data_IF_366267066494
#
_entry.id   IF_366267066494
#
_cell.length_a   1.000
_cell.length_b   1.000
_cell.length_c   1.000
_cell.angle_alpha   90.00
_cell.angle_beta   90.00
_cell.angle_gamma   90.00
#
_symmetry.space_group_name_H-M   'P 1'
#
loop_
_entity.id
_entity.type
_entity.pdbx_description
1 polymer ?
#
# COMPACT_ATOMS: atom_id res chain seq x y z
N UNK A 1 -47.36 -16.58 17.82
CA UNK A 1 -47.23 -15.16 17.48
C UNK A 1 -45.61 -15.14 16.11
N UNK A 2 -45.27 -15.58 15.16
CA UNK A 2 -44.38 -15.67 14.73
C UNK A 2 -44.11 -16.64 13.49
N UNK A 3 -45.43 -15.93 12.66
CA UNK A 3 -45.69 -16.85 11.14
C UNK A 3 -46.08 -15.57 10.57
N UNK A 4 -45.79 -14.02 10.66
CA UNK A 4 -46.58 -13.44 9.58
C UNK A 4 -45.39 -12.10 9.40
N UNK A 5 -44.22 -12.54 9.49
CA UNK A 5 -42.82 -11.62 9.03
C UNK A 5 -42.25 -12.40 8.32
N UNK A 6 -42.40 -13.55 7.46
CA UNK A 6 -42.01 -14.69 6.85
C UNK A 6 -42.00 -14.10 5.30
N UNK A 7 -42.95 -13.57 4.57
CA UNK A 7 -43.55 -13.47 3.77
C UNK A 7 -43.97 -12.09 3.10
N UNK A 8 -43.12 -11.17 3.40
CA UNK A 8 -42.86 -9.78 3.19
C UNK A 8 -41.42 -9.39 3.08
N UNK A 9 -40.72 -9.91 2.65
CA UNK A 9 -39.21 -10.05 2.11
C UNK A 9 -38.58 -11.01 1.00
N UNK A 10 -39.74 -11.05 -0.04
CA UNK A 10 -39.16 -12.08 -1.07
C UNK A 10 -40.50 -11.27 -2.01
N UNK A 11 -39.85 -10.82 -3.07
CA UNK A 11 -40.12 -9.58 -4.19
C UNK A 11 -40.75 -8.18 -4.03
N UNK A 12 -39.33 -7.31 -4.43
CA UNK A 12 -39.76 -6.19 -5.46
C UNK A 12 -38.35 -6.13 -5.46
N UNK A 13 -37.33 -6.81 -5.76
CA UNK A 13 -36.37 -6.03 -7.31
C UNK A 13 -36.00 -5.42 -7.74
N UNK A 14 -34.79 -5.32 -8.00
CA UNK A 14 -34.12 -4.62 -8.83
C UNK A 14 -33.26 -2.97 -8.98
N UNK A 15 -32.68 -2.68 -8.40
CA UNK A 15 -31.94 -1.38 -8.99
C UNK A 15 -30.48 -2.02 -8.89
N UNK A 16 -30.28 -2.99 -9.69
CA UNK A 16 -28.86 -2.70 -10.30
C UNK A 16 -28.22 -1.57 -10.37
N UNK A 17 -27.45 -1.06 -9.24
CA UNK A 17 -26.01 -0.15 -9.82
C UNK A 17 -25.47 0.09 -8.59
N UNK A 18 -25.13 -0.53 -7.53
CA UNK A 18 -24.22 0.19 -6.14
C UNK A 18 -23.19 -0.82 -6.57
N UNK A 19 -21.78 -0.03 -7.37
CA UNK A 19 -20.30 -0.21 -7.26
C UNK A 19 -20.16 -1.08 -5.59
N UNK A 20 -20.79 -2.07 -5.56
CA UNK A 20 -19.36 -2.82 -4.23
C UNK A 20 -18.08 -2.65 -4.28
N UNK A 21 -17.50 -1.73 -3.42
CA UNK A 21 -15.74 -1.23 -3.28
C UNK A 21 -15.72 -2.51 -2.66
N UNK A 22 -14.84 -3.68 -3.82
CA UNK A 22 -14.20 -4.40 -3.67
C UNK A 22 -13.59 -4.60 -2.51
N UNK A 23 -13.52 -5.58 -1.36
CA UNK A 23 -12.83 -5.46 -0.35
C UNK A 23 -11.34 -5.26 -0.62
N UNK A 24 -10.90 -4.14 -0.33
CA UNK A 24 -9.24 -3.90 -1.12
C UNK A 24 -8.09 -4.95 -0.14
N UNK A 25 -8.82 -5.38 1.23
CA UNK A 25 -7.91 -5.80 2.35
C UNK A 25 -8.06 -7.43 2.39
N UNK A 26 -9.12 -8.40 1.44
CA UNK A 26 -9.22 -9.27 1.72
C UNK A 26 -8.79 -9.99 0.36
N UNK A 27 -7.87 -10.65 0.42
CA UNK A 27 -7.50 -12.06 -0.92
C UNK A 27 -7.97 -13.31 -1.09
N UNK A 28 -8.18 -13.41 -1.91
CA UNK A 28 -8.63 -14.71 -2.38
C UNK A 28 -7.37 -15.57 -2.33
N UNK A 29 -7.64 -16.68 -2.21
CA UNK A 29 -6.45 -17.99 -2.01
C UNK A 29 -5.82 -18.13 -3.28
N UNK A 30 -5.89 -17.49 -4.99
CA UNK A 30 -5.34 -17.24 -5.81
C UNK A 30 -4.58 -16.12 -5.61
N UNK A 31 -5.06 -15.25 -5.03
CA UNK A 31 -4.58 -14.28 -5.05
C UNK A 31 -3.36 -14.25 -3.89
N UNK A 32 -3.39 -15.34 -3.14
CA UNK A 32 -2.63 -15.23 -1.99
C UNK A 32 -1.58 -16.29 -2.59
N UNK A 33 -1.91 -16.98 -3.73
CA UNK A 33 -0.65 -18.31 -4.32
C UNK A 33 0.17 -17.26 -5.19
N UNK A 34 -0.37 -16.05 -5.52
CA UNK A 34 -0.05 -15.07 -6.61
C UNK A 34 1.16 -14.19 -6.06
N UNK A 35 0.70 -13.86 -4.66
CA UNK A 35 2.19 -13.23 -3.32
C UNK A 35 2.64 -14.18 -3.33
N UNK A 36 2.30 -15.53 -2.58
CA UNK A 36 3.27 -16.64 -2.11
C UNK A 36 4.50 -17.40 -3.53
N UNK A 37 3.99 -17.25 -4.52
CA UNK A 37 4.76 -17.61 -5.62
C UNK A 37 5.73 -16.68 -6.53
N UNK A 38 5.49 -15.41 -6.48
CA UNK A 38 6.36 -14.53 -6.64
C UNK A 38 7.23 -14.16 -5.48
N UNK A 39 6.59 -14.50 -4.21
CA UNK A 39 7.71 -13.83 -3.27
C UNK A 39 8.47 -15.06 -3.41
N UNK A 40 8.12 -16.46 -3.55
CA UNK A 40 9.54 -17.38 -3.18
C UNK A 40 10.39 -17.31 -4.50
N UNK A 41 9.88 -16.91 -5.47
CA UNK A 41 11.20 -16.49 -6.91
C UNK A 41 11.95 -15.89 -6.63
N UNK A 42 11.76 -14.59 -5.52
CA UNK A 42 12.63 -13.77 -5.00
C UNK A 42 13.73 -13.97 -3.97
N UNK A 43 12.89 -15.20 -2.90
CA UNK A 43 13.44 -15.96 -2.13
C UNK A 43 14.56 -16.98 -2.84
N UNK A 44 14.32 -17.57 -3.69
CA UNK A 44 15.45 -18.60 -3.97
C UNK A 44 16.62 -17.87 -5.00
N UNK A 45 16.68 -16.74 -4.93
CA UNK A 45 17.69 -16.16 -5.52
C UNK A 45 18.40 -15.40 -4.52
N UNK A 46 18.88 -16.46 -3.70
CA UNK A 46 19.31 -15.81 -2.57
C UNK A 46 20.50 -14.66 -2.37
N UNK A 47 21.52 -14.50 -4.38
CA UNK A 47 22.39 -13.91 -4.03
C UNK A 47 21.65 -12.46 -3.89
N UNK A 48 20.59 -12.47 -4.48
CA UNK A 48 20.35 -10.70 -4.98
C UNK A 48 19.56 -10.04 -3.83
N UNK A 49 18.14 -11.43 -2.97
CA UNK A 49 17.57 -11.65 -1.96
C UNK A 49 18.14 -10.33 -1.39
N UNK A 50 19.46 -10.98 -0.45
CA UNK A 50 20.30 -10.48 0.39
C UNK A 50 20.13 -8.90 0.57
N UNK A 51 19.90 -8.45 -0.86
CA UNK A 51 20.30 -7.04 -0.93
C UNK A 51 19.45 -6.21 -1.64
N UNK A 52 18.21 -6.60 -1.33
CA UNK A 52 16.56 -6.03 -1.66
C UNK A 52 16.18 -5.49 -1.03
N UNK A 53 16.39 -5.54 0.16
CA UNK A 53 16.34 -4.43 0.99
C UNK A 53 16.66 -3.21 1.35
N UNK A 54 17.93 -3.14 1.38
CA UNK A 54 19.32 -1.93 0.95
C UNK A 54 18.89 -1.65 -0.33
N UNK A 55 18.18 -2.17 -1.19
CA UNK A 55 18.00 -1.40 -2.93
C UNK A 55 17.03 -0.92 -2.63
N UNK A 56 15.42 -1.49 -1.99
CA UNK A 56 14.54 -0.45 -1.68
C UNK A 56 14.67 0.80 -1.12
N UNK A 57 15.38 0.66 0.05
CA UNK A 57 15.67 1.75 1.03
C UNK A 57 16.20 3.12 -0.26
N UNK A 58 17.06 2.45 -0.91
CA UNK A 58 17.57 3.99 -1.95
C UNK A 58 16.83 4.27 -2.54
N UNK A 59 15.96 2.94 -3.52
CA UNK A 59 15.21 3.93 -4.41
C UNK A 59 13.90 4.78 -3.19
N UNK A 60 13.75 4.48 -2.14
CA UNK A 60 12.99 4.90 -1.45
C UNK A 60 12.99 6.27 -1.38
N UNK A 61 14.40 6.21 -0.39
CA UNK A 61 15.14 7.57 -0.54
C UNK A 61 15.25 8.32 -1.43
N UNK A 62 15.45 8.61 -2.67
CA UNK A 62 15.59 8.98 -3.84
C UNK A 62 14.20 9.49 -4.06
N UNK A 63 13.45 8.87 -3.87
CA UNK A 63 12.02 9.39 -4.72
C UNK A 63 11.16 9.93 -3.39
N UNK A 64 11.96 10.36 -2.01
CA UNK A 64 11.53 10.94 -0.99
C UNK A 64 12.37 10.97 -0.14
N UNK A 65 13.02 11.68 -0.45
CA UNK A 65 14.69 12.40 0.52
C UNK A 65 13.96 12.44 1.68
N UNK A 66 13.14 13.51 1.88
CA UNK A 66 12.69 13.80 3.25
C UNK A 66 12.54 12.78 4.38
N UNK A 67 12.38 11.60 4.48
CA UNK A 67 12.16 10.22 4.92
C UNK A 67 13.46 9.84 5.74
N UNK A 68 14.54 10.06 4.61
CA UNK A 68 15.82 9.96 5.01
C UNK A 68 16.38 10.81 6.22
N UNK A 69 15.84 11.87 6.24
CA UNK A 69 16.29 12.49 7.79
C UNK A 69 15.89 11.96 8.52
N UNK A 70 14.92 11.26 8.96
CA UNK A 70 14.49 10.28 9.93
C UNK A 70 15.54 9.40 10.55
N UNK A 71 16.33 8.88 9.73
CA UNK A 71 17.26 7.84 10.16
C UNK A 71 18.57 8.77 10.28
N UNK A 72 18.60 9.08 11.76
CA UNK A 72 19.97 9.61 12.08
C UNK A 72 21.33 8.93 12.03
N UNK A 73 20.76 7.36 11.95
CA UNK A 73 22.39 6.94 11.47
C UNK A 73 22.85 7.11 10.14
N UNK A 74 22.50 7.36 9.17
CA UNK A 74 22.61 7.62 7.84
C UNK A 74 21.89 8.72 6.97
N UNK A 75 21.38 10.06 7.48
CA UNK A 75 19.96 11.07 7.31
C UNK A 75 21.09 11.33 6.61
N UNK A 76 22.77 12.07 6.17
CA UNK A 76 23.72 12.38 5.09
C UNK A 76 24.43 11.77 4.66
N UNK A 77 24.00 10.64 4.13
CA UNK A 77 24.78 9.49 3.82
C UNK A 77 23.68 10.13 1.77
N UNK A 78 24.42 10.15 0.58
CA UNK A 78 24.02 10.32 -0.21
C UNK A 78 23.33 8.97 -0.56
N UNK A 79 21.66 9.07 -1.30
CA UNK A 79 20.99 8.18 -1.63
C UNK A 79 21.52 8.08 -3.00
N UNK A 80 21.96 7.83 -3.99
CA UNK A 80 22.27 7.50 -5.26
C UNK A 80 23.41 6.47 -5.53
N UNK A 81 22.30 6.06 -6.30
CA UNK A 81 23.67 4.94 -7.30
C UNK A 81 24.12 4.94 -8.32
N UNK A 82 24.25 6.34 -8.64
CA UNK A 82 25.07 7.05 -9.31
C UNK A 82 26.42 6.97 -9.11
N UNK A 83 26.50 7.94 -7.64
CA UNK A 83 27.75 8.56 -7.44
C UNK A 83 27.90 7.56 -6.23
N UNK A 84 27.44 6.49 -5.58
CA UNK A 84 27.77 5.80 -4.28
C UNK A 84 27.07 4.37 -5.01
N UNK A 85 27.79 3.23 -5.65
CA UNK A 85 26.85 2.45 -5.71
C UNK A 85 27.48 1.35 -5.10
N UNK A 86 27.81 1.67 -3.52
CA UNK A 86 27.93 0.78 -2.67
C UNK A 86 27.53 1.20 -1.53
N UNK A 87 26.38 2.10 -1.26
CA UNK A 87 25.13 2.66 -0.89
C UNK A 87 24.41 1.60 -0.05
N UNK A 88 23.98 0.45 -1.19
CA UNK A 88 23.46 -0.39 -0.43
C UNK A 88 24.02 -1.47 -0.02
N UNK A 89 25.65 -1.56 0.53
CA UNK A 89 26.49 -2.28 1.23
C UNK A 89 26.48 -1.35 2.31
N UNK A 90 25.63 -0.11 2.99
CA UNK A 90 25.84 0.45 4.10
C UNK A 90 25.30 -0.63 5.09
N UNK A 91 25.92 -0.81 6.41
CA UNK A 91 25.78 -2.01 7.22
C UNK A 91 24.49 -1.68 8.09
N UNK A 92 24.22 0.10 8.13
CA UNK A 92 23.02 -0.02 9.07
C UNK A 92 21.58 0.28 7.89
N UNK A 93 21.55 0.81 6.67
CA UNK A 93 20.86 0.93 5.80
C UNK A 93 20.43 -1.11 5.73
N UNK A 94 21.21 -1.89 5.22
CA UNK A 94 21.11 -3.39 5.25
C UNK A 94 20.72 -3.99 6.38
N UNK A 95 21.05 -3.79 7.90
CA UNK A 95 20.53 -3.94 8.96
C UNK A 95 18.91 -3.67 8.85
N UNK A 96 18.66 -2.13 8.62
CA UNK A 96 17.04 -2.03 8.57
C UNK A 96 16.47 -2.63 6.99
N UNK A 97 17.06 -2.66 6.06
CA UNK A 97 16.78 -3.40 4.77
C UNK A 97 15.96 -4.67 5.36
N UNK A 98 17.23 -5.79 5.81
CA UNK A 98 16.76 -7.07 6.30
C UNK A 98 15.63 -7.37 7.07
N UNK A 99 15.46 -6.14 7.80
CA UNK A 99 14.19 -6.32 9.11
C UNK A 99 12.64 -6.02 8.13
N UNK A 100 12.62 -5.12 7.38
CA UNK A 100 11.52 -4.84 6.33
C UNK A 100 11.66 -5.87 5.52
N UNK A 101 12.33 -6.70 4.85
CA UNK A 101 12.27 -7.96 4.18
C UNK A 101 11.46 -9.31 5.15
N UNK A 102 12.21 -9.14 6.34
CA UNK A 102 11.25 -10.25 7.07
C UNK A 102 10.49 -9.86 7.35
N UNK A 103 9.95 -8.61 7.75
CA UNK A 103 8.66 -8.47 7.94
C UNK A 103 7.69 -8.22 6.87
N UNK A 104 7.83 -8.19 5.67
CA UNK A 104 7.30 -8.53 4.19
C UNK A 104 7.39 -10.07 4.30
N UNK A 105 8.24 -11.07 4.84
CA UNK A 105 8.21 -12.28 4.56
C UNK A 105 6.88 -12.91 5.96
N UNK A 106 6.86 -12.46 6.85
CA UNK A 106 6.48 -12.48 8.16
C UNK A 106 4.48 -12.18 7.63
N UNK A 107 4.78 -11.07 6.91
CA UNK A 107 2.92 -10.64 5.75
C UNK A 107 3.02 -11.50 5.05
N UNK A 108 3.19 -12.35 4.20
CA UNK A 108 3.18 -13.32 3.12
C UNK A 108 2.66 -14.64 3.36
N UNK A 109 3.75 -14.93 5.18
CA UNK A 109 3.12 -16.26 5.47
C UNK A 109 2.03 -16.14 6.43
N UNK A 110 1.30 -15.11 6.96
CA UNK A 110 0.51 -14.88 7.75
C UNK A 110 -0.96 -14.50 6.67
N UNK A 111 -1.09 -14.73 5.54
CA UNK A 111 -2.09 -13.82 4.73
C UNK A 111 -3.33 -14.25 5.30
N UNK A 112 -3.83 -15.76 5.82
CA UNK A 112 -4.55 -16.51 5.91
C UNK A 112 -4.87 -15.87 7.36
N UNK A 113 -4.06 -15.09 8.11
CA UNK A 113 -4.10 -15.57 9.49
C UNK A 113 -4.20 -14.43 10.14
N UNK A 114 -5.23 -13.55 9.82
CA UNK A 114 -5.30 -11.95 10.41
C UNK A 114 -5.26 -11.66 11.84
N UNK A 115 -5.68 -12.93 13.07
CA UNK A 115 -5.09 -12.38 13.99
C UNK A 115 -4.49 -12.54 14.62
N UNK A 116 -2.64 -13.27 13.72
CA UNK A 116 -1.81 -13.64 13.91
C UNK A 116 -1.33 -12.35 13.59
N UNK A 117 -1.53 -11.51 12.50
CA UNK A 117 -0.48 -10.68 11.99
C UNK A 117 -1.32 -9.17 12.71
N UNK A 118 -2.56 -9.21 13.61
CA UNK A 118 -2.72 -8.25 14.49
C UNK A 118 -1.43 -8.11 15.64
N UNK A 119 -1.29 -9.20 16.41
CA UNK A 119 -0.34 -9.34 17.36
C UNK A 119 0.91 -9.17 17.35
N UNK A 120 1.50 -9.43 15.56
CA UNK A 120 2.56 -9.36 15.09
C UNK A 120 3.46 -8.05 14.99
N UNK A 121 2.23 -7.32 14.34
CA UNK A 121 2.35 -5.95 14.14
C UNK A 121 1.57 -4.76 15.44
N UNK A 122 1.91 -5.13 16.09
CA UNK A 122 1.67 -4.29 17.46
C UNK A 122 2.77 -3.90 18.06
N UNK A 123 3.76 -4.10 17.86
CA UNK A 123 4.99 -3.84 18.21
C UNK A 123 6.00 -2.82 17.32
N UNK A 124 5.59 -3.30 15.75
CA UNK A 124 6.00 -2.63 14.85
C UNK A 124 5.55 -1.12 14.50
N UNK A 125 4.16 -1.05 14.42
CA UNK A 125 3.23 -0.40 15.11
C UNK A 125 3.69 0.99 16.11
N UNK A 126 3.18 0.54 16.54
CA UNK A 126 4.39 1.20 18.17
C UNK A 126 5.48 2.10 17.98
N UNK A 127 6.65 0.98 17.62
CA UNK A 127 7.72 1.78 17.43
C UNK A 127 7.66 2.93 16.26
N UNK A 128 6.84 2.65 15.13
CA UNK A 128 6.89 3.83 14.16
C UNK A 128 6.24 4.94 14.62
N UNK A 129 4.79 4.25 15.11
CA UNK A 129 4.47 5.78 16.05
C UNK A 129 5.26 6.79 16.71
N UNK A 130 6.07 5.81 17.54
CA UNK A 130 6.90 6.53 18.62
C UNK A 130 7.74 7.51 17.85
N UNK A 131 8.17 6.59 16.63
CA UNK A 131 9.40 7.75 15.88
C UNK A 131 8.69 8.68 14.76
N UNK A 132 7.18 8.77 14.95
CA UNK A 132 6.33 9.92 14.10
C UNK A 132 6.42 9.66 12.93
N UNK A 133 6.71 8.30 12.56
CA UNK A 133 6.34 7.74 11.30
C UNK A 133 4.72 7.81 10.39
N UNK A 134 4.65 8.61 9.24
CA UNK A 134 3.26 8.74 9.30
C UNK A 134 2.65 7.36 8.39
N UNK A 135 1.72 6.71 8.48
CA UNK A 135 0.92 6.10 7.50
C UNK A 135 1.20 6.48 6.00
N UNK A 136 1.41 7.66 5.46
CA UNK A 136 1.69 8.08 4.02
C UNK A 136 3.40 7.28 3.65
N UNK A 137 3.84 7.69 4.92
CA UNK A 137 5.17 6.61 5.01
C UNK A 137 5.27 4.98 4.20
N UNK A 138 4.31 4.36 4.39
CA UNK A 138 4.03 3.28 4.52
C UNK A 138 3.94 2.86 3.08
N UNK A 139 2.56 3.81 2.79
CA UNK A 139 2.19 3.71 1.51
C UNK A 139 3.07 3.96 0.75
N UNK A 140 3.93 5.20 0.67
CA UNK A 140 5.11 5.51 -0.48
C UNK A 140 6.19 4.41 -0.35
N UNK A 141 6.04 3.45 0.66
CA UNK A 141 7.22 2.43 0.74
C UNK A 141 6.66 1.18 0.02
N UNK A 142 5.41 1.09 0.45
CA UNK A 142 4.44 -0.02 -0.53
C UNK A 142 4.80 0.45 -2.17
N UNK A 143 4.78 1.54 -2.48
CA UNK A 143 4.49 1.93 -3.55
C UNK A 143 5.44 1.45 -4.77
N UNK A 144 6.80 2.27 -3.55
CA UNK A 144 8.23 1.58 -4.35
C UNK A 144 8.77 0.13 -4.20
N UNK A 145 8.13 -0.11 -3.14
CA UNK A 145 8.49 -1.93 -3.74
C UNK A 145 7.65 -2.64 -4.38
N UNK A 146 6.38 -2.18 -4.79
CA UNK A 146 5.68 -2.58 -6.07
C UNK A 146 6.52 -2.20 -7.26
N UNK A 147 6.78 -1.21 -7.29
CA UNK A 147 7.87 -0.29 -8.55
C UNK A 147 8.94 -1.72 -9.06
N UNK A 148 9.67 -1.70 -7.58
CA UNK A 148 10.93 -2.49 -7.48
C UNK A 148 10.64 -4.13 -8.19
N UNK A 149 9.91 -4.65 -7.59
CA UNK A 149 9.13 -6.07 -7.65
C UNK A 149 8.84 -5.87 -9.54
N UNK A 150 7.84 -5.21 -10.05
CA UNK A 150 7.84 -5.59 -11.22
C UNK A 150 9.25 -4.76 -12.21
N UNK A 151 9.92 -4.20 -11.93
CA UNK A 151 11.41 -4.48 -12.21
C UNK A 151 11.91 -5.49 -12.49
N UNK A 152 12.73 -6.34 -11.18
CA UNK A 152 12.83 -6.71 -11.14
C UNK A 152 11.87 -8.69 -11.85
N UNK A 153 11.03 -8.49 -11.87
CA UNK A 153 10.38 -9.90 -12.25
C UNK A 153 9.59 -9.63 -13.99
N UNK A 154 9.64 -8.77 -13.92
CA UNK A 154 9.25 -8.22 -15.60
C UNK A 154 7.93 -8.27 -15.87
N UNK A 155 7.10 -7.72 -17.17
CA UNK A 155 5.76 -7.95 -17.36
C UNK A 155 5.48 -9.13 -16.75
N UNK A 156 6.33 -10.53 -17.57
CA UNK A 156 5.70 -11.91 -17.75
C UNK A 156 5.16 -13.01 -16.69
N UNK A 157 6.05 -12.03 -15.34
CA UNK A 157 6.00 -12.71 -13.76
C UNK A 157 5.01 -11.48 -13.30
N UNK A 158 4.94 -10.49 -13.11
CA UNK A 158 4.61 -9.26 -12.19
C UNK A 158 3.69 -8.91 -13.33
N UNK A 159 2.77 -9.76 -13.78
CA UNK A 159 0.85 -9.35 -14.19
C UNK A 159 0.06 -8.05 -13.24
N UNK A 160 -0.88 -7.79 -14.16
CA UNK A 160 -1.47 -7.09 -13.06
C UNK A 160 -2.57 -7.34 -12.12
N UNK A 161 -2.69 -8.69 -12.27
CA UNK A 161 -3.01 -9.53 -11.36
C UNK A 161 -2.46 -9.85 -10.04
N UNK A 162 -0.97 -10.12 -10.51
CA UNK A 162 -0.07 -10.23 -9.24
C UNK A 162 0.01 -8.86 -8.16
N UNK A 163 0.06 -7.70 -8.83
CA UNK A 163 -0.17 -6.21 -8.82
C UNK A 163 -1.11 -6.28 -7.95
N UNK A 164 -2.34 -6.50 -8.52
CA UNK A 164 -3.43 -6.26 -7.58
C UNK A 164 -3.54 -6.88 -6.44
N UNK A 165 -3.05 -8.56 -6.34
CA UNK A 165 -2.89 -9.36 -4.70
C UNK A 165 -1.74 -8.61 -3.75
N UNK A 166 -0.63 -7.95 -4.52
CA UNK A 166 0.48 -7.52 -3.62
C UNK A 166 -0.08 -6.48 -2.89
N UNK A 167 -0.59 -5.54 -3.97
CA UNK A 167 -1.69 -4.31 -3.43
C UNK A 167 -2.48 -4.53 -2.31
N UNK A 168 -3.33 -5.55 -2.20
CA UNK A 168 -4.03 -5.90 -1.48
C UNK A 168 -3.92 -6.18 0.40
N UNK A 169 -2.24 -7.33 0.30
CA UNK A 169 -1.89 -8.25 0.75
C UNK A 169 -1.05 -6.64 1.83
N UNK A 170 -0.48 -5.27 1.08
CA UNK A 170 -0.10 -4.17 1.68
C UNK A 170 -1.04 -3.42 2.61
N UNK A 171 -2.29 -3.24 1.65
CA UNK A 171 -3.24 -2.56 2.33
C UNK A 171 -3.64 -3.22 3.59
N UNK A 172 -4.20 -4.95 3.96
CA UNK A 172 -4.42 -5.60 5.02
C UNK A 172 -3.16 -4.95 5.82
N UNK A 173 -1.35 -5.23 6.09
CA UNK A 173 -0.63 -4.08 6.89
C UNK A 173 -0.91 -2.85 6.64
N UNK A 174 -1.30 -2.14 6.48
CA UNK A 174 -1.54 -0.36 6.18
C UNK A 174 -2.82 -0.60 7.39
N UNK A 175 -3.65 -1.09 7.16
CA UNK A 175 -5.22 -1.32 7.80
C UNK A 175 -4.30 -1.42 8.92
N UNK A 176 -3.97 -2.79 9.65
CA UNK A 176 -3.57 -2.52 10.71
C UNK A 176 -2.59 -2.00 10.98
N UNK A 177 -1.67 -1.57 10.80
CA UNK A 177 -0.97 -0.40 11.37
C UNK A 177 -1.81 1.33 11.96
N UNK A 178 -2.81 1.31 10.90
CA UNK A 178 -3.58 2.35 11.23
C UNK A 178 -4.24 2.40 12.70
N UNK A 179 -5.28 0.58 12.43
CA UNK A 179 -5.58 0.44 13.51
C UNK A 179 -5.22 0.58 14.98
N UNK A 180 -3.75 0.02 14.98
CA UNK A 180 -3.12 0.32 15.80
C UNK A 180 -2.35 1.84 16.36
N UNK A 181 -2.25 2.80 15.33
CA UNK A 181 -1.81 3.98 15.40
C UNK A 181 -3.49 4.72 16.75
N UNK A 182 -4.67 4.36 15.83
CA UNK A 182 -5.56 4.93 16.72
C UNK A 182 -5.61 4.45 18.26
N UNK A 183 -5.30 2.83 18.15
CA UNK A 183 -5.45 2.64 19.45
C UNK A 183 -4.29 3.24 20.57
N UNK A 184 -3.28 3.71 19.82
CA UNK A 184 -2.22 4.21 20.93
C UNK A 184 -2.71 5.89 21.11
N UNK A 185 -3.34 6.30 19.96
CA UNK A 185 -4.01 7.92 20.13
C UNK A 185 -4.40 7.97 21.44
N UNK A 186 -5.98 7.13 21.13
CA UNK A 186 -6.70 6.87 22.21
C UNK A 186 -6.11 6.31 23.65
N UNK A 187 -5.30 5.84 23.91
CA UNK A 187 -5.01 5.16 25.43
C UNK A 187 -3.70 6.48 25.33
N UNK A 188 -3.48 7.54 24.67
CA UNK A 188 -2.58 9.06 24.93
C UNK A 188 -3.49 9.59 25.89
N UNK A 189 -4.65 10.10 24.90
CA UNK A 189 -6.03 11.36 25.20
C UNK A 189 -6.62 10.40 26.42
N UNK A 190 -6.61 9.39 26.69
CA UNK A 190 -7.25 8.63 27.99
C UNK A 190 -6.21 8.73 29.51
N UNK A 191 -4.93 8.12 29.18
CA UNK A 191 -4.00 8.93 30.12
C UNK A 191 -3.54 10.31 30.68
N UNK A 192 -4.07 11.35 30.31
CA UNK A 192 -3.86 13.15 30.39
C UNK A 192 -2.37 13.42 30.01
N UNK A 193 -1.49 12.99 29.35
CA UNK A 193 -0.31 12.59 29.19
C UNK A 193 -0.30 13.65 27.84
N UNK A 194 -1.61 14.03 27.33
CA UNK A 194 -1.75 15.03 26.19
C UNK A 194 -0.77 16.07 26.26
N UNK A 195 -0.86 17.02 27.09
CA UNK A 195 -0.22 17.85 26.94
C UNK A 195 1.37 17.76 27.06
N UNK A 196 2.36 16.76 27.29
CA UNK A 196 3.50 16.66 27.23
C UNK A 196 4.14 16.50 25.99
N UNK A 197 3.22 15.60 24.87
CA UNK A 197 3.79 15.29 23.56
C UNK A 197 2.89 16.13 21.91
N UNK A 198 2.25 17.56 22.48
CA UNK A 198 1.44 18.17 22.07
C UNK A 198 1.56 18.77 20.84
N UNK A 199 2.97 18.93 20.40
CA UNK A 199 3.88 19.52 19.05
C UNK A 199 4.15 18.13 18.26
N UNK A 200 3.71 16.88 18.72
CA UNK A 200 3.96 15.76 18.16
C UNK A 200 2.99 14.42 17.51
N UNK A 201 1.62 15.24 17.62
CA UNK A 201 0.60 14.15 16.84
C UNK A 201 0.01 14.97 15.79
N UNK A 202 -0.24 16.23 15.60
CA UNK A 202 -0.96 16.90 14.65
C UNK A 202 -0.31 16.28 13.49
N UNK A 203 1.14 15.96 13.35
CA UNK A 203 1.38 15.74 11.86
C UNK A 203 1.00 14.12 10.81
N UNK A 204 0.50 13.17 12.31
CA UNK A 204 0.05 11.98 12.20
C UNK A 204 -1.63 12.45 11.60
N UNK A 205 -2.26 12.80 12.47
CA UNK A 205 -3.46 13.22 11.92
C UNK A 205 -3.68 13.86 10.51
N UNK A 206 -2.86 15.00 10.88
CA UNK A 206 -2.63 15.58 9.31
C UNK A 206 -2.45 14.75 8.11
N UNK A 207 -1.58 13.68 8.05
CA UNK A 207 -1.32 12.56 6.98
C UNK A 207 -2.61 11.62 7.40
N UNK A 208 -3.34 10.73 8.18
CA UNK A 208 -4.15 10.31 7.63
C UNK A 208 -5.54 11.28 6.82
N UNK A 209 -6.10 12.97 7.34
CA UNK A 209 -6.91 13.12 6.79
C UNK A 209 -6.48 13.30 5.09
N UNK A 210 -4.96 14.00 4.98
CA UNK A 210 -4.69 13.59 3.61
C UNK A 210 -5.12 12.19 2.66
N UNK A 211 -4.55 11.10 3.57
CA UNK A 211 -5.03 10.02 2.70
C UNK A 211 -6.09 9.73 2.69
N UNK A 212 -7.31 10.27 3.26
CA UNK A 212 -8.51 10.14 2.98
C UNK A 212 -9.21 10.70 1.39
N UNK A 213 -8.58 12.05 1.82
CA UNK A 213 -8.49 13.18 0.82
C UNK A 213 -8.41 12.31 -0.86
N UNK A 214 -7.11 11.54 -0.75
CA UNK A 214 -6.11 10.87 -1.58
C UNK A 214 -6.84 9.79 -2.21
N UNK A 215 -7.66 8.94 -1.47
CA UNK A 215 -8.28 7.77 -1.91
C UNK A 215 -9.41 8.28 -2.51
N UNK A 216 -10.21 9.51 -1.82
CA UNK A 216 -11.26 10.00 -2.40
C UNK A 216 -11.17 11.05 -4.27
N UNK A 217 -9.88 11.36 -4.23
CA UNK A 217 -9.48 11.98 -5.25
C UNK A 217 -9.44 11.26 -6.61
N UNK A 218 -8.75 9.51 -6.07
CA UNK A 218 -8.41 8.30 -7.05
C UNK A 218 -9.99 7.85 -6.88
N UNK A 219 -10.43 7.76 -6.48
CA UNK A 219 -12.35 7.25 -6.45
C UNK A 219 -13.21 8.28 -8.18
N UNK A 220 -12.94 9.59 -7.44
CA UNK A 220 -12.95 10.41 -8.60
C UNK A 220 -12.49 10.75 -10.15
N UNK A 221 -11.12 10.31 -10.10
CA UNK A 221 -10.79 10.00 -11.32
C UNK A 221 -11.12 8.93 -11.68
N UNK A 222 -11.45 7.65 -11.32
CA UNK A 222 -11.58 6.47 -11.90
C UNK A 222 -12.85 6.69 -12.12
N UNK A 223 -13.52 7.49 -11.91
CA UNK A 223 -15.06 7.60 -11.98
C UNK A 223 -15.39 8.55 -13.23
N UNK A 224 -14.50 9.74 -13.77
CA UNK A 224 -14.67 10.30 -14.43
C UNK A 224 -14.05 9.46 -16.22
N UNK A 225 -13.08 8.89 -15.75
CA UNK A 225 -12.80 7.89 -16.64
C UNK A 225 -13.91 7.29 -17.42
N UNK A 226 -14.60 6.56 -16.98
CA UNK A 226 -15.53 5.85 -17.47
C UNK A 226 -16.98 6.34 -18.02
N UNK A 227 -17.24 7.75 -17.91
CA UNK A 227 -18.01 8.67 -18.74
C UNK A 227 -18.07 9.22 -20.12
N UNK A 228 -16.15 9.07 -20.78
CA UNK A 228 -16.51 9.49 -22.41
C UNK A 228 -16.27 8.39 -23.02
N UNK A 229 -16.75 7.64 -23.32
CA UNK A 229 -16.61 6.22 -24.29
C UNK A 229 -18.34 5.91 -24.81
N UNK A 230 -19.43 6.44 -25.29
CA UNK A 230 -20.71 6.03 -25.28
C UNK A 230 -21.25 7.43 -26.37
N UNK A 231 -21.49 7.38 -27.76
CA UNK A 231 -22.20 8.84 -28.00
C UNK A 231 -22.01 8.86 -29.54
N UNK A 232 -22.87 7.90 -30.29
CA UNK A 232 -23.71 8.06 -31.67
C UNK A 232 -22.30 8.09 -33.03
N UNK A 233 -22.44 6.52 -33.92
CA UNK A 233 -22.32 7.10 -34.88
C UNK A 233 -23.47 7.43 -36.00
N UNK A 234 -22.98 7.55 -37.27
CA UNK A 234 -23.93 7.84 -38.18
C UNK A 234 -24.29 9.39 -38.53
N UNK A 235 -23.34 9.78 -39.47
CA UNK A 235 -23.73 10.50 -40.71
C UNK A 235 -22.79 10.88 -42.19
N UNK A 236 -22.88 9.76 -43.31
CA UNK A 236 -23.05 9.88 -44.17
C UNK A 236 -22.93 11.68 -44.86
N UNK A 237 -22.29 12.12 -45.65
CA UNK A 237 -22.70 12.24 -46.92
C UNK A 237 -20.93 12.85 -47.68
N UNK A 238 -20.93 12.30 -49.20
CA UNK A 238 -19.75 12.95 -50.07
C UNK A 238 -20.01 14.78 -50.39
N UNK A 239 -18.96 15.36 -50.58
CA UNK A 239 -18.51 16.02 -51.73
C UNK A 239 -17.48 16.23 -52.29
N UNK A 240 -16.96 16.30 -53.43
CA UNK A 240 -16.11 15.81 -54.35
C UNK A 240 -15.02 17.43 -54.39
N UNK A 241 -13.94 17.14 -55.08
CA UNK A 241 -13.25 18.41 -55.87
C UNK A 241 -12.07 19.15 -55.08
N UNK A 242 -11.09 19.09 -55.72
CA UNK A 242 -10.18 19.53 -55.75
C UNK A 242 -9.79 21.01 -55.79
N UNK A 243 -8.77 21.58 -55.40
CA UNK A 243 -8.16 22.74 -56.54
C UNK A 243 -6.76 23.37 -55.49
N UNK A 244 -5.76 23.13 -56.31
CA UNK A 244 -4.64 24.12 -55.76
C UNK A 244 -4.10 23.76 -54.19
#
# INVERSE_FOLDING_TARGET
MFQKLRSRLSNLSDSDDELKAENQTELTSKEIDFVRNTWSLLRNDIARFKFLGGELFVRFFTKYPDYQRQFKSFKDVPMDFQRNRDIRFNKKLMAHGTYVMYTIGMLVDNLERPLMMEQMLKRLARNHYRRKISLIAFDRLRNTFLEHLAEILGPKIFTKKVSIAWSKAFNYLLMEIEKNFKILESDLERSGSYYRLNSMHLAARNDLVRLQRLKESGKKKTLNVNNDCCGSSSEQNLIHQEFE
#
